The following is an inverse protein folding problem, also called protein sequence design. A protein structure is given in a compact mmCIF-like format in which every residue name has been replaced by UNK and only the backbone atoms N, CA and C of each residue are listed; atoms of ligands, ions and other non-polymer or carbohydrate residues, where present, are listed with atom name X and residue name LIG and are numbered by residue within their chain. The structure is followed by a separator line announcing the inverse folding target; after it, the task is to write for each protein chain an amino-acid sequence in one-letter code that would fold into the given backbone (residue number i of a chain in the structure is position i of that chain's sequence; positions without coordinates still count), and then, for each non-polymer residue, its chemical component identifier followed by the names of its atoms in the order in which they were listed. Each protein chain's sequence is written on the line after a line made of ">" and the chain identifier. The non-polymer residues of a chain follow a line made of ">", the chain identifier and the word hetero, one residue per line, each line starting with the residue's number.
data_IF_218588489672
#
_entry.id   IF_218588489672
#
_cell.length_a   1.000
_cell.length_b   1.000
_cell.length_c   1.000
_cell.angle_alpha   90.00
_cell.angle_beta   90.00
_cell.angle_gamma   90.00
#
_symmetry.space_group_name_H-M   'P 1'
#
loop_
_entity.id
_entity.type
_entity.pdbx_description
1 polymer ?
#
# COMPACT_ATOMS: atom_id res chain seq x y z
N UNK A 1 -18.00 -2.53 0.33
CA UNK A 1 -17.30 -1.61 -1.04
C UNK A 1 -16.35 -1.76 -1.21
N UNK A 2 -15.68 -1.66 -2.59
CA UNK A 2 -13.93 -1.41 -2.76
C UNK A 2 -13.65 -0.07 -3.51
N UNK A 3 -13.42 0.84 -2.81
CA UNK A 3 -12.79 2.18 -3.48
C UNK A 3 -11.17 2.32 -3.42
N UNK A 4 -11.14 2.23 -5.00
CA UNK A 4 -9.83 2.77 -5.36
C UNK A 4 -9.16 4.20 -5.27
N UNK A 5 -8.44 4.38 -4.42
CA UNK A 5 -8.24 5.63 -4.29
C UNK A 5 -7.15 5.92 -5.13
N UNK A 6 -6.71 7.27 -5.09
CA UNK A 6 -6.16 7.93 -5.78
C UNK A 6 -4.55 7.91 -5.49
N UNK A 7 -3.81 7.57 -6.76
CA UNK A 7 -2.42 6.76 -6.12
C UNK A 7 -1.78 8.59 -5.25
N UNK A 8 -0.68 8.02 -4.30
CA UNK A 8 -0.18 9.16 -3.81
C UNK A 8 0.97 9.31 -4.94
N UNK A 9 0.89 11.13 -5.27
CA UNK A 9 1.77 11.72 -6.07
C UNK A 9 2.50 12.45 -5.49
N UNK A 10 3.98 12.74 -5.25
CA UNK A 10 4.89 13.15 -4.61
C UNK A 10 4.25 14.43 -5.47
N UNK A 11 5.06 15.88 -4.38
CA UNK A 11 4.79 17.03 -4.45
C UNK A 11 3.31 17.74 -4.89
N UNK A 12 2.38 17.02 -4.66
CA UNK A 12 0.91 17.61 -4.83
C UNK A 12 1.57 19.37 -3.64
N UNK A 13 1.11 20.55 -4.75
CA UNK A 13 0.81 21.88 -3.65
C UNK A 13 -0.14 21.58 -2.54
N UNK A 14 0.36 22.10 -1.53
CA UNK A 14 -0.63 22.06 -0.40
C UNK A 14 -2.15 22.27 0.01
N UNK A 15 -2.20 23.03 -1.19
CA UNK A 15 -3.64 23.26 -0.98
C UNK A 15 -5.03 22.17 -1.75
N UNK A 16 -3.87 21.39 -2.72
CA UNK A 16 -4.27 19.87 -3.58
C UNK A 16 -3.98 18.55 -2.69
N UNK A 17 -3.15 19.07 -1.86
CA UNK A 17 -2.89 17.82 -0.70
C UNK A 17 -4.15 18.01 0.44
N UNK A 18 -4.18 19.02 0.94
CA UNK A 18 -5.41 19.08 1.85
C UNK A 18 -7.09 18.77 1.59
N UNK A 19 -7.52 19.26 0.24
CA UNK A 19 -8.37 18.73 -0.58
C UNK A 19 -8.45 17.22 -0.69
N UNK A 20 -6.94 16.47 -0.83
CA UNK A 20 -7.16 14.94 -1.28
C UNK A 20 -7.09 14.15 0.28
N UNK A 21 -6.60 15.00 1.32
CA UNK A 21 -7.05 14.48 2.83
C UNK A 21 -8.31 14.21 3.43
N UNK A 22 -9.33 15.62 2.55
CA UNK A 22 -10.52 15.48 2.60
C UNK A 22 -11.71 14.35 1.84
N UNK A 23 -10.84 14.09 0.69
CA UNK A 23 -11.35 12.72 0.27
C UNK A 23 -11.15 11.50 0.46
N UNK A 24 -10.14 10.89 1.94
CA UNK A 24 -9.43 10.32 2.29
C UNK A 24 -9.98 9.78 3.54
N UNK A 25 -11.47 10.70 4.25
CA UNK A 25 -12.53 10.31 5.29
C UNK A 25 -12.82 9.01 4.85
N UNK A 26 -12.82 8.72 3.73
CA UNK A 26 -13.28 6.76 3.44
C UNK A 26 -12.27 6.08 3.60
N UNK A 27 -11.09 6.52 3.98
CA UNK A 27 -10.09 5.47 4.63
C UNK A 27 -10.31 5.36 5.90
N UNK A 28 -10.59 6.47 7.59
CA UNK A 28 -10.86 6.24 7.91
C UNK A 28 -12.16 5.31 8.44
N UNK A 29 -12.95 5.08 7.51
CA UNK A 29 -14.27 3.85 8.25
C UNK A 29 -14.01 2.99 7.20
N UNK A 30 -12.94 2.76 6.90
CA UNK A 30 -12.52 1.23 6.12
C UNK A 30 -12.27 -0.22 6.76
N UNK A 31 -13.02 -1.16 6.95
CA UNK A 31 -12.73 -1.89 7.59
C UNK A 31 -11.46 -2.54 7.03
N UNK A 32 -10.55 -2.51 5.97
CA UNK A 32 -9.63 -2.70 5.56
C UNK A 32 -8.47 -2.05 4.80
N UNK A 33 -7.24 -1.71 4.68
CA UNK A 33 -6.58 -1.17 4.02
C UNK A 33 -5.27 -1.71 3.49
N UNK A 34 -5.34 -1.49 2.01
CA UNK A 34 -4.38 -2.06 1.41
C UNK A 34 -3.17 -1.30 0.59
N UNK A 35 -1.56 -1.26 1.39
CA UNK A 35 -1.12 -0.41 0.95
C UNK A 35 -0.58 -0.82 -0.32
N UNK A 36 -1.12 -0.40 -1.63
CA UNK A 36 0.01 -0.85 -2.70
C UNK A 36 1.64 -0.31 -3.15
N UNK A 37 2.49 -1.04 -3.30
CA UNK A 37 3.36 -0.85 -3.24
C UNK A 37 4.40 -1.32 -4.42
N UNK A 38 4.78 0.00 -5.21
CA UNK A 38 5.77 -0.59 -6.50
C UNK A 38 6.95 -1.34 -6.42
N UNK A 39 7.03 -2.42 -6.30
CA UNK A 39 8.32 -3.16 -6.03
C UNK A 39 9.42 -2.86 -6.68
N UNK A 40 9.16 -2.14 -7.94
CA UNK A 40 10.38 -2.10 -8.91
C UNK A 40 10.91 -0.43 -8.55
N UNK A 41 10.64 0.02 -7.65
CA UNK A 41 11.00 1.72 -7.35
C UNK A 41 12.31 1.63 -6.52
N UNK A 42 13.28 2.25 -6.99
CA UNK A 42 14.43 2.63 -6.49
C UNK A 42 14.00 3.58 -4.88
N UNK A 43 12.64 3.90 -4.93
CA UNK A 43 12.46 5.09 -3.61
C UNK A 43 11.38 4.44 -2.67
N UNK A 44 10.97 2.51 -2.75
CA UNK A 44 10.51 2.37 -1.99
C UNK A 44 10.05 2.89 -0.41
N UNK A 45 10.85 2.70 0.48
CA UNK A 45 10.88 3.11 1.92
C UNK A 45 10.56 4.85 1.64
N UNK A 46 11.42 5.97 0.98
CA UNK A 46 10.85 7.12 0.78
C UNK A 46 8.89 7.21 0.60
N UNK A 47 8.49 6.23 0.05
CA UNK A 47 7.55 6.17 -0.61
C UNK A 47 6.54 5.65 0.19
N UNK A 48 6.70 4.82 1.08
CA UNK A 48 6.22 3.61 2.40
C UNK A 48 6.17 5.15 3.11
N UNK A 49 7.21 5.45 3.75
CA UNK A 49 7.35 6.68 4.84
C UNK A 49 6.45 8.15 4.52
N UNK A 50 6.27 8.17 3.41
CA UNK A 50 5.13 9.84 3.14
C UNK A 50 3.86 9.04 3.15
N UNK A 51 3.42 7.47 2.55
CA UNK A 51 2.22 7.27 3.08
C UNK A 51 1.79 6.73 4.47
N UNK A 52 2.61 6.61 5.10
CA UNK A 52 2.91 6.11 6.60
C UNK A 52 2.60 7.55 7.56
N UNK A 53 2.97 8.31 7.04
CA UNK A 53 2.80 9.87 7.48
C UNK A 53 1.48 10.45 7.46
N UNK A 54 0.99 10.34 6.00
CA UNK A 54 -0.44 10.84 5.81
C UNK A 54 -1.16 10.00 6.79
N UNK A 55 -1.34 8.35 6.62
CA UNK A 55 -1.94 7.76 7.71
C UNK A 55 -2.11 8.04 8.79
N UNK A 56 -1.05 8.59 9.63
CA UNK A 56 -0.54 8.80 10.89
C UNK A 56 -1.28 10.12 10.95
N UNK A 57 -1.62 11.68 10.41
CA UNK A 57 -2.24 12.78 10.30
C UNK A 57 -3.55 12.30 10.24
N UNK A 58 -4.20 11.57 9.49
CA UNK A 58 -5.76 10.96 9.58
C UNK A 58 -5.78 10.16 10.77
N UNK A 59 -5.18 9.98 12.31
CA UNK A 59 -5.28 9.43 12.70
C UNK A 59 -5.59 7.36 12.87
N UNK A 60 -5.04 7.17 11.26
CA UNK A 60 -5.02 5.97 10.93
C UNK A 60 -3.95 4.62 10.96
N UNK A 61 -2.88 5.56 11.69
CA UNK A 61 -1.47 4.65 12.38
C UNK A 61 -1.86 3.24 12.68
N UNK A 62 -2.91 2.46 13.27
CA UNK A 62 -3.24 1.24 13.50
C UNK A 62 -3.75 0.69 12.76
N UNK A 63 -4.62 1.39 11.50
CA UNK A 63 -5.47 0.52 10.61
C UNK A 63 -5.12 -0.84 10.15
N UNK A 64 -3.94 -1.20 10.36
CA UNK A 64 -3.74 -3.05 10.36
C UNK A 64 -3.37 -3.33 8.46
N UNK A 65 -2.99 -1.83 7.96
CA UNK A 65 -2.82 -2.27 6.70
C UNK A 65 -2.06 -3.09 5.91
N UNK A 66 -2.87 -4.02 5.17
CA UNK A 66 -1.85 -4.61 4.44
C UNK A 66 -0.56 -4.17 3.15
N UNK A 67 0.28 -4.67 3.61
CA UNK A 67 1.18 -3.87 3.08
C UNK A 67 1.29 -4.98 1.15
N UNK A 68 0.95 -4.67 0.06
CA UNK A 68 0.73 -4.98 -1.25
C UNK A 68 1.90 -4.77 -1.76
N UNK A 69 3.16 -5.29 -2.28
CA UNK A 69 4.29 -4.99 -3.30
C UNK A 69 3.69 -5.43 -4.85
N UNK A 70 3.22 -4.78 -5.25
CA UNK A 70 3.10 -4.95 -6.83
C UNK A 70 4.26 -4.83 -8.03
N UNK A 71 4.24 -5.65 -9.00
CA UNK A 71 5.15 -5.07 -9.98
C UNK A 71 6.17 -6.34 -9.98
N UNK A 72 5.65 -6.86 -8.77
CA UNK A 72 7.08 -8.36 -8.97
C UNK A 72 7.82 -8.70 -10.23
N UNK A 73 6.61 -8.75 -11.56
CA UNK A 73 7.21 -8.75 -12.65
C UNK A 73 8.56 -8.26 -13.27
N UNK A 74 8.58 -7.41 -12.63
CA UNK A 74 9.72 -6.04 -13.11
C UNK A 74 11.36 -5.96 -12.12
N UNK A 75 11.16 -6.89 -10.46
CA UNK A 75 12.19 -7.35 -9.41
C UNK A 75 13.15 -8.37 -10.46
N UNK A 76 14.90 -8.02 -10.11
CA UNK A 76 15.33 -9.10 -10.67
C UNK A 76 15.86 -9.93 -9.74
N UNK A 77 15.54 -9.20 -8.53
CA UNK A 77 15.93 -10.11 -7.22
C UNK A 77 14.97 -9.85 -6.31
N UNK A 78 13.77 -10.75 -6.43
CA UNK A 78 12.58 -10.72 -5.49
C UNK A 78 13.11 -11.67 -4.24
N UNK A 79 14.16 -12.37 -3.94
CA UNK A 79 14.26 -13.11 -2.60
C UNK A 79 14.98 -11.68 -1.91
N UNK A 80 15.95 -11.24 -2.60
CA UNK A 80 16.09 -9.78 -1.73
C UNK A 80 15.36 -9.09 -1.36
N UNK A 81 14.77 -8.46 -1.98
CA UNK A 81 13.25 -7.71 -1.48
C UNK A 81 12.54 -8.27 -0.17
N UNK A 82 12.18 -9.86 -0.52
CA UNK A 82 11.30 -10.35 0.19
C UNK A 82 12.31 -10.28 1.49
N UNK A 83 13.41 -10.63 1.77
CA UNK A 83 13.76 -10.26 3.15
C UNK A 83 14.01 -9.37 4.03
N UNK A 84 14.21 -7.83 2.58
CA UNK A 84 14.18 -6.55 3.14
C UNK A 84 12.72 -5.99 3.77
N UNK A 85 12.09 -6.35 3.40
CA UNK A 85 10.76 -6.19 3.64
C UNK A 85 9.69 -7.37 4.65
N UNK A 86 10.35 -8.45 5.27
CA UNK A 86 9.97 -9.60 6.10
C UNK A 86 9.36 -8.75 7.41
N UNK A 87 9.57 -7.81 7.87
CA UNK A 87 9.33 -7.07 8.92
C UNK A 87 8.02 -6.49 8.81
N UNK A 88 7.43 -6.59 7.32
CA UNK A 88 5.91 -5.99 7.00
C UNK A 88 5.07 -7.14 6.94
N UNK A 89 5.51 -8.05 6.40
CA UNK A 89 4.99 -9.16 6.44
C UNK A 89 3.95 -9.05 5.33
N UNK A 90 4.87 -8.67 3.88
CA UNK A 90 3.64 -8.03 2.72
C UNK A 90 3.35 -9.23 2.49
N UNK A 91 2.62 -9.21 1.14
CA UNK A 91 1.79 -9.70 -0.17
C UNK A 91 2.79 -8.89 -1.24
N UNK A 92 3.18 -10.27 -1.95
CA UNK A 92 3.98 -9.84 -3.20
C UNK A 92 2.75 -10.52 -4.45
N UNK A 93 2.55 -9.36 -5.51
CA UNK A 93 1.84 -9.63 -6.64
C UNK A 93 2.62 -8.94 -7.99
N UNK A 94 1.94 -9.31 -9.16
CA UNK A 94 1.93 -9.20 -10.31
C UNK A 94 0.57 -8.96 -11.16
N UNK A 95 -0.27 -7.35 -10.63
CA UNK A 95 -1.64 -7.43 -10.63
C UNK A 95 -1.08 -7.67 -12.50
N UNK A 96 -0.03 -7.27 -13.49
CA UNK A 96 0.02 -7.72 -14.56
C UNK A 96 -0.15 -8.79 -15.24
N UNK A 97 0.41 -9.73 -14.58
CA UNK A 97 0.95 -11.00 -15.10
C UNK A 97 0.08 -11.88 -13.93
N UNK A 98 -1.22 -11.19 -13.63
CA UNK A 98 -2.02 -12.26 -12.30
C UNK A 98 -1.25 -12.79 -11.44
N UNK A 99 -0.59 -12.51 -10.96
CA UNK A 99 0.46 -13.42 -10.19
C UNK A 99 0.16 -12.77 -8.26
N UNK A 100 0.14 -14.22 -7.82
CA UNK A 100 0.19 -13.58 -6.25
C UNK A 100 -1.48 -13.24 -5.58
N UNK A 101 -2.30 -13.33 -6.55
CA UNK A 101 -3.56 -13.23 -5.96
C UNK A 101 -4.29 -13.75 -5.42
N UNK A 102 -4.04 -15.45 -5.05
CA UNK A 102 -4.33 -16.10 -3.97
C UNK A 102 -3.89 -15.98 -2.45
N UNK A 103 -2.80 -15.52 -2.35
CA UNK A 103 -1.70 -14.77 -1.31
C UNK A 103 -2.30 -14.06 -0.87
N UNK A 104 -3.10 -12.66 -1.69
CA UNK A 104 -3.72 -11.08 -1.55
C UNK A 104 -4.94 -12.05 -1.06
N UNK A 105 -5.61 -12.52 -1.75
CA UNK A 105 -6.98 -13.17 -1.34
C UNK A 105 -6.97 -13.59 0.38
N UNK A 106 -6.01 -14.22 0.51
CA UNK A 106 -5.98 -15.32 1.81
C UNK A 106 -5.36 -14.30 2.76
N UNK A 107 -4.77 -13.00 2.67
CA UNK A 107 -4.37 -12.14 3.72
C UNK A 107 -5.39 -11.48 4.08
N UNK A 108 -6.25 -11.14 2.75
CA UNK A 108 -7.76 -10.05 2.70
C UNK A 108 -8.72 -10.93 3.49
N UNK A 109 -8.84 -12.13 3.63
CA UNK A 109 -9.39 -13.04 4.22
C UNK A 109 -9.40 -12.75 5.90
N UNK A 110 -8.17 -13.32 5.63
CA UNK A 110 -7.84 -13.67 7.24
C UNK A 110 -7.59 -12.14 8.60
N UNK A 111 -7.92 -10.89 7.62
CA UNK A 111 -7.56 -9.89 7.77
C UNK A 111 -9.45 -8.99 8.25
N UNK A 112 -10.28 -9.68 7.34
CA UNK A 112 -11.88 -9.10 7.89
C UNK A 112 -12.66 -10.72 8.58
N UNK A 113 -11.91 -11.44 8.77
CA UNK A 113 -12.60 -12.86 9.81
C UNK A 113 -11.85 -12.57 10.99
#
# INVERSE_FOLDING_TARGET
>A
MIADTIGFISDLPPLLFQSFITTLEEVIEADLLLHIIDAADPKIDEKIEVVENILKELGCENSGAIYVFNKIDLVTDLETLRKTYEHLNPVYISAKKKAGYEDLKNAISKHLL
#
